data_IF_976246202144
#
_entry.id   IF_976246202144
#
_cell.length_a   1.000
_cell.length_b   1.000
_cell.length_c   1.000
_cell.angle_alpha   90.00
_cell.angle_beta   90.00
_cell.angle_gamma   90.00
#
_symmetry.space_group_name_H-M   'P 1'
#
loop_
_entity.id
_entity.type
_entity.pdbx_description
1 polymer ?
#
# COMPACT_ATOMS: atom_id res chain seq x y z
N UNK A 1 -16.54 -4.85 5.96
CA UNK A 1 -16.97 -4.35 4.90
C UNK A 1 -16.65 -3.17 4.69
N UNK A 2 -16.59 -2.56 3.38
CA UNK A 2 -16.43 -1.14 3.05
C UNK A 2 -17.86 -0.65 3.12
N UNK A 3 -17.73 0.63 3.14
CA UNK A 3 -18.25 1.63 2.72
C UNK A 3 -19.07 1.66 1.74
N UNK A 4 -20.20 2.32 1.09
CA UNK A 4 -20.70 1.68 0.06
C UNK A 4 -19.71 3.19 -0.72
N UNK A 5 -19.75 4.36 -0.78
CA UNK A 5 -19.46 5.45 -0.99
C UNK A 5 -17.60 5.21 -1.33
N UNK A 6 -17.09 4.76 -0.80
CA UNK A 6 -15.62 3.95 -0.64
C UNK A 6 -15.42 3.05 -1.54
N UNK A 7 -15.96 1.82 -1.91
CA UNK A 7 -16.36 0.72 -2.72
C UNK A 7 -16.21 1.49 -4.01
N UNK A 8 -17.51 2.42 -4.31
CA UNK A 8 -17.46 3.21 -5.39
C UNK A 8 -16.29 3.88 -6.13
N UNK A 9 -15.73 4.71 -5.33
CA UNK A 9 -14.38 5.55 -5.63
C UNK A 9 -13.38 4.35 -5.71
N UNK A 10 -13.67 3.23 -4.79
CA UNK A 10 -11.91 2.45 -4.85
C UNK A 10 -12.46 1.67 -6.55
N UNK A 11 -13.83 1.33 -7.12
CA UNK A 11 -13.98 0.77 -8.68
C UNK A 11 -13.47 1.71 -9.39
N UNK A 12 -14.18 3.11 -9.65
CA UNK A 12 -13.70 4.05 -10.15
C UNK A 12 -12.27 4.35 -10.86
N UNK A 13 -11.27 4.23 -9.46
CA UNK A 13 -10.04 4.08 -9.33
C UNK A 13 -9.47 2.91 -10.05
N UNK A 14 -9.61 1.93 -10.55
CA UNK A 14 -9.09 0.81 -11.12
C UNK A 14 -9.18 1.05 -12.80
N UNK A 15 -7.84 0.35 -13.36
CA UNK A 15 -8.27 0.36 -14.33
C UNK A 15 -9.07 -0.25 -15.58
N UNK A 16 -9.52 0.10 -16.48
CA UNK A 16 -10.96 -0.33 -17.15
C UNK A 16 -10.95 -2.16 -17.20
N UNK A 17 -9.86 -2.19 -17.82
CA UNK A 17 -9.91 -4.11 -17.86
C UNK A 17 -8.39 -4.50 -16.99
N UNK A 18 -8.56 -4.83 -15.72
CA UNK A 18 -7.65 -5.00 -14.65
C UNK A 18 -7.19 -6.84 -15.02
N UNK A 19 -5.95 -7.07 -14.17
CA UNK A 19 -5.84 -8.61 -14.15
C UNK A 19 -6.63 -8.76 -12.95
N UNK A 20 -6.79 -10.10 -13.07
CA UNK A 20 -7.24 -10.23 -11.84
C UNK A 20 -7.33 -12.23 -11.68
N UNK A 21 -7.87 -12.51 -10.01
CA UNK A 21 -7.84 -13.98 -9.75
C UNK A 21 -8.33 -14.78 -8.69
N UNK A 22 -9.14 -15.87 -8.34
CA UNK A 22 -9.48 -16.26 -7.60
C UNK A 22 -8.21 -17.33 -6.61
N UNK A 23 -7.10 -17.95 -7.91
CA UNK A 23 -6.42 -18.67 -7.53
C UNK A 23 -4.67 -18.54 -8.33
N UNK A 24 -3.75 -17.74 -7.82
CA UNK A 24 -2.28 -17.89 -8.59
C UNK A 24 -2.18 -19.22 -9.51
N UNK A 25 -2.52 -20.56 -9.06
CA UNK A 25 -2.08 -21.15 -9.68
C UNK A 25 -2.66 -21.88 -10.86
N UNK A 26 -3.93 -21.59 -11.18
CA UNK A 26 -4.86 -21.01 -12.47
C UNK A 26 -4.59 -20.00 -13.20
N UNK A 27 -3.52 -19.07 -12.95
CA UNK A 27 -3.17 -18.41 -13.71
C UNK A 27 -3.94 -17.09 -13.17
N UNK A 28 -3.14 -15.48 -14.34
CA UNK A 28 -3.97 -14.04 -14.12
C UNK A 28 -4.27 -13.95 -15.65
N UNK A 29 -5.61 -13.09 -15.29
CA UNK A 29 -6.12 -13.26 -16.82
C UNK A 29 -6.88 -11.53 -16.80
N UNK A 30 -6.85 -11.31 -17.76
CA UNK A 30 -7.47 -10.05 -18.02
C UNK A 30 -9.00 -9.90 -18.11
N UNK A 31 -9.59 -9.51 -17.33
CA UNK A 31 -11.19 -9.52 -17.30
C UNK A 31 -11.66 -7.37 -17.53
N UNK A 32 -13.54 -7.70 -17.54
CA UNK A 32 -13.63 -6.42 -17.65
C UNK A 32 -13.79 -5.81 -16.14
N UNK A 33 -13.64 -4.46 -15.87
CA UNK A 33 -14.13 -3.92 -14.31
C UNK A 33 -14.82 -4.99 -13.67
N UNK A 34 -16.01 -4.75 -13.86
CA UNK A 34 -17.10 -5.67 -12.83
C UNK A 34 -16.59 -6.76 -12.73
N UNK A 35 -16.26 -7.84 -13.69
CA UNK A 35 -15.57 -9.46 -13.67
C UNK A 35 -14.84 -9.52 -12.42
N UNK A 36 -13.43 -8.04 -13.05
CA UNK A 36 -12.22 -8.25 -11.92
C UNK A 36 -12.57 -8.05 -10.38
N UNK A 37 -13.89 -7.16 -10.15
CA UNK A 37 -14.15 -6.92 -8.40
C UNK A 37 -14.58 -7.91 -8.03
N UNK A 38 -15.06 -9.08 -8.64
CA UNK A 38 -15.70 -10.36 -8.02
C UNK A 38 -14.45 -11.44 -7.64
N UNK A 39 -13.39 -10.96 -8.04
CA UNK A 39 -12.07 -11.98 -7.71
C UNK A 39 -11.59 -11.61 -6.75
N UNK A 40 -10.73 -12.42 -5.78
CA UNK A 40 -9.93 -12.34 -4.55
C UNK A 40 -8.50 -11.68 -5.09
N UNK A 41 -7.99 -11.47 -5.76
CA UNK A 41 -6.79 -10.55 -6.41
C UNK A 41 -6.94 -10.07 -7.43
N UNK A 42 -6.61 -8.75 -7.60
CA UNK A 42 -6.87 -7.45 -8.35
C UNK A 42 -5.72 -7.09 -8.71
N UNK A 43 -5.15 -6.15 -10.04
CA UNK A 43 -4.71 -5.42 -10.32
C UNK A 43 -5.04 -3.74 -10.05
N UNK A 44 -4.50 -2.86 -9.27
CA UNK A 44 -5.09 -1.52 -8.70
C UNK A 44 -4.60 -0.98 -9.87
N UNK A 45 -3.57 -1.02 -10.22
CA UNK A 45 -2.71 0.57 -11.39
C UNK A 45 -2.55 0.02 -12.72
N UNK A 46 -3.15 1.02 -13.43
CA UNK A 46 -2.83 0.92 -14.78
C UNK A 46 -1.37 0.54 -14.94
N UNK A 47 -0.85 -0.05 -16.17
CA UNK A 47 0.65 -0.65 -16.58
C UNK A 47 1.58 0.35 -17.22
N UNK A 48 0.74 1.81 -17.18
CA UNK A 48 1.99 3.28 -17.34
C UNK A 48 1.02 4.39 -16.05
N UNK A 49 0.68 3.89 -14.85
CA UNK A 49 -0.38 4.93 -14.14
C UNK A 49 0.08 4.27 -12.75
N UNK A 50 0.71 4.96 -12.11
CA UNK A 50 0.71 4.39 -10.17
C UNK A 50 -0.24 5.63 -9.61
N UNK A 51 -1.58 4.82 -9.07
CA UNK A 51 -2.29 5.63 -8.41
C UNK A 51 -2.54 5.01 -7.00
N UNK A 52 -2.14 3.64 -6.89
CA UNK A 52 -1.78 3.26 -5.36
C UNK A 52 -0.58 2.55 -5.30
N UNK A 53 -0.21 3.25 -4.11
CA UNK A 53 1.11 2.38 -3.19
C UNK A 53 0.31 1.09 -2.95
N UNK A 54 0.94 -0.47 -2.87
CA UNK A 54 0.57 -1.28 -1.98
C UNK A 54 2.17 -2.01 -1.41
N UNK A 55 1.67 -2.44 -0.30
CA UNK A 55 2.76 -2.98 0.87
C UNK A 55 2.24 -4.50 1.17
N UNK A 56 2.76 -5.49 1.04
CA UNK A 56 2.56 -6.95 1.60
C UNK A 56 3.20 -7.02 3.43
N UNK A 57 2.47 -6.57 4.07
CA UNK A 57 2.88 -7.15 5.88
C UNK A 57 2.68 -8.94 5.46
N UNK A 58 4.20 -9.59 5.75
CA UNK A 58 3.88 -11.00 5.65
C UNK A 58 4.60 -11.21 6.72
N UNK A 59 3.35 -11.19 7.76
CA UNK A 59 3.84 -11.48 9.28
C UNK A 59 2.38 -11.28 9.92
N UNK A 60 2.17 -12.23 11.34
CA UNK A 60 0.93 -12.21 11.72
C UNK A 60 0.97 -11.09 12.74
N UNK A 61 -0.23 -10.63 12.56
CA UNK A 61 -0.41 -9.13 13.51
C UNK A 61 -0.05 -8.12 13.02
N UNK A 62 0.02 -8.32 11.05
CA UNK A 62 0.18 -6.86 10.62
C UNK A 62 -0.70 -5.93 10.71
N UNK A 63 -1.29 -5.84 11.21
CA UNK A 63 -2.34 -4.87 11.45
C UNK A 63 -2.50 -4.02 12.98
N UNK A 64 -2.28 -4.82 13.52
CA UNK A 64 -2.48 -4.89 15.36
C UNK A 64 -0.67 -3.50 15.63
N UNK A 65 0.17 -3.92 14.47
CA UNK A 65 1.31 -3.35 14.78
C UNK A 65 1.42 -1.77 14.12
N UNK A 66 0.24 -1.82 13.38
CA UNK A 66 -0.38 -0.13 13.15
C UNK A 66 -0.81 0.41 14.26
N UNK A 67 -1.56 -0.09 15.24
CA UNK A 67 -1.73 0.52 16.92
C UNK A 67 -1.30 0.54 17.58
N UNK A 68 0.06 -0.08 17.74
CA UNK A 68 1.15 -0.43 18.82
C UNK A 68 2.41 0.33 18.45
N UNK A 69 2.60 0.40 17.33
CA UNK A 69 3.98 0.93 16.13
C UNK A 69 3.89 2.58 15.63
N UNK A 70 2.33 3.07 16.16
CA UNK A 70 2.21 4.30 15.72
C UNK A 70 3.05 5.28 15.21
N UNK A 71 4.06 5.60 16.06
CA UNK A 71 5.01 6.60 16.37
C UNK A 71 5.69 7.06 14.59
N UNK A 72 4.85 7.34 14.00
CA UNK A 72 5.53 8.52 12.63
C UNK A 72 4.88 7.44 11.33
N UNK A 73 4.41 6.17 11.17
CA UNK A 73 3.88 5.61 10.00
C UNK A 73 2.89 6.37 9.37
N UNK A 74 2.76 6.93 8.26
CA UNK A 74 1.46 7.31 7.74
C UNK A 74 0.48 6.13 7.79
N UNK A 75 -1.07 6.18 7.93
CA UNK A 75 -2.01 5.82 8.07
C UNK A 75 -2.18 5.33 6.85
N UNK A 76 -2.75 3.99 6.35
CA UNK A 76 -2.73 3.12 5.15
C UNK A 76 -4.19 3.85 4.66
N UNK A 77 -4.70 3.89 3.47
CA UNK A 77 -5.90 4.51 3.24
C UNK A 77 -7.22 3.62 3.72
N UNK A 78 -6.20 1.88 3.23
CA UNK A 78 -7.14 0.63 3.15
C UNK A 78 -6.23 -0.49 3.77
N UNK A 79 -6.87 -1.11 4.51
CA UNK A 79 -6.22 -2.56 4.92
C UNK A 79 -7.06 -3.78 4.80
N UNK A 80 -6.00 -4.23 3.81
CA UNK A 80 -7.04 -5.66 3.51
C UNK A 80 -5.96 -6.55 4.12
N UNK A 81 -6.44 -7.82 5.47
CA UNK A 81 -6.25 -8.45 6.08
C UNK A 81 -6.81 -9.74 5.84
N UNK A 82 -5.72 -10.92 5.47
CA UNK A 82 -6.00 -12.13 5.73
C UNK A 82 -6.06 -12.80 7.10
N UNK A 83 -7.27 -13.03 7.49
CA UNK A 83 -7.73 -13.28 9.22
C UNK A 83 -7.25 -14.54 9.35
N UNK A 84 -6.90 -15.80 8.44
CA UNK A 84 -6.65 -17.01 8.69
C UNK A 84 -4.51 -17.12 9.23
N UNK A 85 -3.98 -16.16 8.52
CA UNK A 85 -2.54 -16.12 8.88
C UNK A 85 -2.08 -14.50 9.90
N UNK A 86 -2.96 -13.28 9.45
CA UNK A 86 -2.98 -12.05 10.20
C UNK A 86 -1.74 -11.19 9.19
N UNK A 87 -1.30 -11.73 7.59
CA UNK A 87 -1.13 -10.79 6.81
C UNK A 87 -1.94 -10.30 6.26
N UNK A 88 -1.41 -8.95 5.87
CA UNK A 88 -2.11 -7.94 5.09
C UNK A 88 -1.22 -7.03 4.03
N UNK A 89 -2.20 -6.63 3.12
CA UNK A 89 -1.92 -5.30 2.21
C UNK A 89 -2.18 -4.20 2.98
N UNK A 90 -1.71 -2.93 2.81
CA UNK A 90 -1.41 -1.59 3.07
C UNK A 90 -1.60 -1.15 1.68
N UNK A 91 -2.61 0.00 1.58
CA UNK A 91 -2.89 0.38 0.37
C UNK A 91 -2.63 2.04 0.40
N UNK A 92 -1.58 2.30 0.16
CA UNK A 92 -2.01 4.22 -0.44
C UNK A 92 -2.25 4.62 -1.78
N UNK A 93 -3.76 5.35 -1.55
CA UNK A 93 -3.95 6.26 -2.60
C UNK A 93 -3.68 7.73 -2.99
N UNK A 94 -2.70 7.46 -4.12
CA UNK A 94 -2.26 8.93 -4.29
C UNK A 94 -3.19 9.96 -5.17
N UNK A 95 -2.85 11.09 -4.22
CA UNK A 95 -3.98 12.33 -4.90
C UNK A 95 -4.00 12.80 -6.37
N UNK A 96 -2.34 12.47 -6.53
CA UNK A 96 -2.02 12.97 -8.53
C UNK A 96 -1.62 11.54 -8.43
N UNK A 97 -1.97 10.76 -9.34
CA UNK A 97 -1.51 9.48 -10.13
C UNK A 97 0.35 9.97 -10.97
N UNK A 98 1.13 9.16 -10.83
CA UNK A 98 2.44 9.25 -11.73
C UNK A 98 2.36 8.35 -12.72
N UNK A 99 2.72 9.18 -13.50
CA UNK A 99 2.66 8.59 -15.09
C UNK A 99 4.22 7.64 -15.37
N UNK A 100 3.77 6.72 -15.94
CA UNK A 100 5.68 6.19 -16.35
C UNK A 100 5.62 5.25 -17.84
N UNK A 101 4.99 6.03 -18.14
CA UNK A 101 5.08 5.80 -19.72
C UNK A 101 6.20 6.62 -20.48
N UNK A 102 6.55 6.22 -22.04
CA UNK A 102 6.98 6.55 -22.96
C UNK A 102 7.02 8.39 -22.77
N UNK A 103 8.20 9.06 -22.87
CA UNK A 103 8.16 10.40 -22.57
C UNK A 103 7.80 10.92 -21.46
N UNK A 104 7.75 9.80 -20.10
CA UNK A 104 7.40 9.90 -18.88
C UNK A 104 8.31 10.88 -17.92
N UNK A 105 8.15 11.91 -17.36
CA UNK A 105 9.22 12.90 -16.40
C UNK A 105 9.91 11.80 -15.04
N UNK A 106 11.43 11.55 -15.36
CA UNK A 106 12.03 10.90 -14.38
C UNK A 106 12.09 11.72 -13.03
N UNK A 107 11.71 12.61 -13.21
CA UNK A 107 12.02 13.20 -11.50
C UNK A 107 10.69 13.08 -11.12
N UNK A 108 9.49 12.91 -11.28
CA UNK A 108 8.25 12.34 -10.68
C UNK A 108 8.18 10.35 -10.27
N UNK A 109 8.99 9.66 -11.29
CA UNK A 109 9.41 8.46 -11.16
C UNK A 109 10.30 8.32 -9.61
N UNK A 110 11.23 9.06 -10.02
CA UNK A 110 12.17 9.14 -9.05
C UNK A 110 11.83 9.23 -7.71
N UNK A 111 11.29 10.11 -7.40
CA UNK A 111 10.52 10.68 -6.37
C UNK A 111 9.46 9.81 -5.83
N UNK A 112 9.03 9.31 -6.68
CA UNK A 112 7.86 8.01 -6.23
C UNK A 112 8.43 6.86 -5.59
N UNK A 113 9.60 6.34 -6.68
CA UNK A 113 10.27 4.86 -6.11
C UNK A 113 11.20 4.95 -4.89
N UNK A 114 11.36 6.40 -4.44
CA UNK A 114 12.28 6.72 -3.60
C UNK A 114 11.05 6.88 -2.12
N UNK A 115 10.05 6.89 -2.13
CA UNK A 115 8.54 7.25 -1.61
C UNK A 115 8.77 5.68 -1.11
N UNK A 116 8.12 5.04 -2.31
CA UNK A 116 7.95 3.79 -2.25
C UNK A 116 8.77 3.05 -1.18
N UNK A 117 10.30 3.21 -1.84
CA UNK A 117 11.05 2.12 -0.93
C UNK A 117 11.43 2.57 0.43
N UNK A 118 11.49 3.78 0.89
CA UNK A 118 11.07 4.14 2.37
C UNK A 118 10.23 3.88 3.06
N UNK A 119 9.49 3.96 2.57
CA UNK A 119 7.81 3.65 3.06
C UNK A 119 7.49 2.11 3.49
N UNK A 120 8.36 1.07 2.29
CA UNK A 120 8.59 0.05 2.47
C UNK A 120 9.51 -0.77 3.56
N UNK A 121 10.81 -0.09 3.42
CA UNK A 121 11.88 -0.19 4.90
C UNK A 121 10.91 0.04 5.74
N UNK A 122 10.11 0.89 6.02
CA UNK A 122 9.61 1.36 7.45
C UNK A 122 8.43 0.72 7.96
N UNK A 123 7.55 0.61 7.49
CA UNK A 123 6.63 -0.87 7.23
C UNK A 123 7.34 -2.00 7.52
N UNK A 124 8.39 -2.24 6.95
CA UNK A 124 8.71 -3.99 7.44
C UNK A 124 8.21 -4.90 5.97
N UNK A 125 7.63 -4.30 5.05
CA UNK A 125 7.39 -4.85 4.32
C UNK A 125 8.36 -5.66 3.21
N UNK A 126 7.51 -6.99 2.83
CA UNK A 126 8.16 -8.14 1.71
C UNK A 126 8.45 -7.45 0.65
N UNK A 127 10.05 -7.05 0.32
CA UNK A 127 10.93 -6.85 -0.85
C UNK A 127 10.50 -7.44 -2.00
N UNK A 128 10.66 -8.84 -2.05
CA UNK A 128 10.43 -9.43 -3.14
C UNK A 128 8.67 -9.24 -3.57
N UNK A 129 7.96 -8.23 -2.86
CA UNK A 129 6.42 -8.05 -3.48
C UNK A 129 6.14 -6.79 -4.65
N UNK A 130 5.82 -7.27 -5.92
CA UNK A 130 5.76 -6.24 -6.66
C UNK A 130 5.21 -5.40 -6.92
N UNK A 131 3.85 -5.60 -6.00
CA UNK A 131 2.87 -4.70 -6.37
C UNK A 131 1.88 -4.79 -7.53
N UNK A 132 2.05 -5.69 -8.11
CA UNK A 132 1.36 -5.70 -9.28
C UNK A 132 -0.41 -6.42 -8.84
N UNK A 133 -0.05 -7.62 -8.10
CA UNK A 133 -1.66 -7.75 -7.94
C UNK A 133 -1.49 -7.41 -6.21
N UNK A 134 -3.23 -7.22 -6.22
CA UNK A 134 -3.28 -7.07 -4.30
C UNK A 134 -4.40 -7.67 -3.96
N UNK A 135 -4.38 -7.96 -2.63
CA UNK A 135 -5.63 -8.88 -2.49
C UNK A 135 -7.08 -7.37 -2.77
N UNK A 136 -8.34 -7.96 -2.97
CA UNK A 136 -9.17 -7.29 -3.33
C UNK A 136 -9.58 -6.68 -1.92
N UNK A 137 -10.09 -5.30 -2.04
CA UNK A 137 -10.74 -4.87 -0.83
C UNK A 137 -12.49 -5.19 -0.78
N UNK A 138 -12.56 -5.49 -1.63
CA UNK A 138 -14.44 -5.82 -2.05
C UNK A 138 -14.53 -7.37 -1.66
N UNK A 139 -13.35 -7.88 -1.86
CA UNK A 139 -13.70 -9.50 -1.45
C UNK A 139 -14.08 -9.92 -0.35
N UNK A 140 -15.31 -11.04 0.31
CA UNK A 140 -15.88 -11.83 1.15
C UNK A 140 -14.36 -12.02 1.94
N UNK A 141 -13.61 -12.77 0.99
CA UNK A 141 -12.09 -13.77 1.39
C UNK A 141 -11.32 -12.95 2.37
N UNK A 142 -11.77 -11.53 3.03
CA UNK A 142 -10.59 -10.95 3.37
C UNK A 142 -10.94 -9.73 3.97
N UNK A 143 -10.74 -9.45 5.30
CA UNK A 143 -11.15 -8.64 6.67
C UNK A 143 -10.41 -6.85 6.02
N UNK A 144 -11.10 -6.47 5.51
CA UNK A 144 -11.12 -4.69 5.01
C UNK A 144 -11.17 -3.51 5.80
N UNK A 145 -10.75 -2.94 5.84
CA UNK A 145 -10.54 -1.80 6.93
C UNK A 145 -10.05 -0.21 6.21
N UNK A 146 -10.84 0.74 6.18
CA UNK A 146 -10.63 2.56 5.67
C UNK A 146 -9.97 2.46 7.46
N UNK A 147 -9.27 3.52 7.37
CA UNK A 147 -8.38 4.20 8.37
C UNK A 147 -8.19 5.32 7.70
N UNK A 148 -8.15 6.06 6.32
CA UNK A 148 -7.37 7.26 6.45
C UNK A 148 -8.49 7.29 4.84
N UNK A 149 -9.08 8.19 4.88
CA UNK A 149 -10.17 8.63 3.58
C UNK A 149 -9.17 9.32 2.42
N UNK A 150 -8.94 10.70 3.03
CA UNK A 150 -8.21 11.44 1.91
C UNK A 150 -7.13 10.59 1.25
N UNK A 151 -6.84 10.94 0.00
CA UNK A 151 -5.57 10.53 -0.85
C UNK A 151 -4.24 10.70 -0.79
N UNK A 152 -3.35 10.90 -0.32
CA UNK A 152 -2.05 11.20 0.11
C UNK A 152 -1.11 12.21 -1.34
N UNK A 153 -0.77 12.85 -1.02
CA UNK A 153 0.41 13.48 -2.28
C UNK A 153 1.89 12.90 -1.49
N UNK A 154 2.80 12.84 -2.35
CA UNK A 154 3.83 12.09 -2.26
C UNK A 154 4.88 13.06 -1.54
N UNK A 155 4.64 14.39 -1.52
CA UNK A 155 4.73 15.36 -0.09
C UNK A 155 4.62 14.97 1.36
N UNK A 156 2.82 14.59 0.84
CA UNK A 156 3.12 14.40 2.79
C UNK A 156 3.51 12.93 3.30
N UNK A 157 3.17 11.72 2.42
CA UNK A 157 4.23 10.88 2.70
C UNK A 157 5.55 10.56 2.75
N UNK A 158 6.57 12.04 1.99
CA UNK A 158 7.90 12.20 2.38
C UNK A 158 8.06 12.68 3.63
N UNK A 159 7.46 13.58 4.12
CA UNK A 159 7.28 14.34 5.48
C UNK A 159 6.83 13.76 6.99
N UNK A 160 6.13 12.77 6.58
CA UNK A 160 6.00 11.43 7.65
C UNK A 160 7.70 10.77 7.48
N UNK A 161 8.03 10.37 6.38
CA UNK A 161 9.00 9.52 6.69
C UNK A 161 10.26 10.38 6.90
N UNK A 162 10.51 11.60 6.63
CA UNK A 162 11.22 12.72 7.41
C UNK A 162 11.43 12.59 9.06
N UNK A 163 9.95 13.14 9.63
CA UNK A 163 9.81 12.62 11.15
C UNK A 163 10.22 11.50 11.45
N UNK A 164 10.16 9.97 11.50
CA UNK A 164 10.83 9.11 11.80
C UNK A 164 11.84 9.09 11.72
N UNK A 165 12.96 9.25 11.00
CA UNK A 165 13.80 9.37 10.32
C UNK A 165 15.20 10.52 11.46
N UNK A 166 13.92 11.36 12.15
CA UNK A 166 14.34 12.30 13.14
C UNK A 166 14.62 11.66 14.47
N UNK A 167 13.36 10.64 14.92
CA UNK A 167 12.72 10.21 15.96
C UNK A 167 14.09 8.67 16.07
N UNK A 168 14.07 7.84 15.17
CA UNK A 168 14.92 6.80 15.01
C UNK A 168 16.70 7.56 15.82
N UNK A 169 16.92 8.55 15.25
CA UNK A 169 18.35 8.95 15.17
C UNK A 169 18.40 9.38 16.79
N UNK A 170 17.58 10.32 16.82
CA UNK A 170 17.23 10.66 18.36
C UNK A 170 17.34 9.44 19.35
N UNK A 171 16.56 8.38 19.21
CA UNK A 171 16.63 7.13 19.87
C UNK A 171 17.82 6.08 19.70
N UNK A 172 19.11 6.19 19.22
CA UNK A 172 19.91 5.59 18.52
C UNK A 172 20.80 6.30 19.54
N UNK A 173 20.81 7.85 19.35
CA UNK A 173 22.08 8.60 20.16
C UNK A 173 21.91 8.79 21.63
N UNK A 174 20.66 8.35 22.44
CA UNK A 174 20.41 8.09 23.76
C UNK A 174 20.77 6.63 23.79
N UNK A 175 20.48 5.84 23.44
CA UNK A 175 20.63 4.46 23.52
C UNK A 175 22.61 4.60 23.55
N UNK A 176 23.15 4.58 22.88
CA UNK A 176 24.77 5.10 22.93
C UNK A 176 25.27 5.89 24.00
N UNK A 177 24.68 6.72 24.24
CA UNK A 177 25.19 7.49 25.56
C UNK A 177 24.85 6.91 27.08
N UNK A 178 23.90 6.24 26.77
CA UNK A 178 23.49 5.47 27.94
C UNK A 178 24.88 4.14 28.13
N UNK A 179 25.50 4.03 27.20
CA UNK A 179 26.53 2.50 27.31
C UNK A 179 27.75 3.33 27.52
N UNK A 180 28.24 4.68 27.90
CA UNK A 180 29.63 5.24 27.76
C UNK A 180 29.10 5.56 29.39
N UNK A 181 28.38 5.56 30.34
CA UNK A 181 28.52 6.08 31.87
C UNK A 181 28.42 4.58 32.26
#
# INVERSE_FOLDING_TARGET
>A
QLRLDLAESFIDSLPNKPYATDDFNHGVKIHSKKNAVTKRYLSLNHKYVTQWLTFDIDRAGAVADLYYDCMGVPEPNIVVENTENGHAHFLFKLETPVYLGENASPKPINYLTTVYGELRELLGADKAYTGLMSKNPLHESWRTQELHVEPYSLTELSHHLELDSKVVKQSKVSADEAYHE
#
